data_IF_275079448322
#
_entry.id   IF_275079448322
#
_cell.length_a   1.000
_cell.length_b   1.000
_cell.length_c   1.000
_cell.angle_alpha   90.00
_cell.angle_beta   90.00
_cell.angle_gamma   90.00
#
_symmetry.space_group_name_H-M   'P 1'
#
loop_
_entity.id
_entity.type
_entity.pdbx_description
1 polymer ?
#
# COMPACT_ATOMS: atom_id res chain seq x y z
N UNK A 1 -2.99 20.54 -9.17
CA UNK A 1 -1.45 19.97 -8.26
C UNK A 1 -1.69 21.32 -6.92
N UNK A 2 -1.55 22.18 -7.19
CA UNK A 2 -1.65 23.37 -5.64
C UNK A 2 -2.99 22.95 -5.13
N UNK A 3 -4.19 22.90 -5.57
CA UNK A 3 -5.39 22.65 -4.88
C UNK A 3 -5.82 21.10 -4.20
N UNK A 4 -5.15 20.65 -4.76
CA UNK A 4 -4.89 18.92 -4.28
C UNK A 4 -4.00 19.37 -3.07
N UNK A 5 -3.06 19.38 -2.76
CA UNK A 5 -2.26 20.24 -1.77
C UNK A 5 -2.96 20.60 -0.78
N UNK A 6 -3.24 21.94 -0.83
CA UNK A 6 -4.44 22.73 0.54
C UNK A 6 -5.74 21.94 0.33
N UNK A 7 -6.52 21.26 -0.35
CA UNK A 7 -7.12 20.10 0.17
C UNK A 7 -6.55 18.99 1.03
N UNK A 8 -5.41 18.73 0.87
CA UNK A 8 -4.75 17.88 1.92
C UNK A 8 -4.17 18.23 3.17
N UNK A 9 -4.10 19.82 3.46
CA UNK A 9 -3.36 20.43 4.03
C UNK A 9 -1.77 20.13 3.91
N UNK A 10 -1.21 20.03 3.10
CA UNK A 10 0.21 19.69 2.54
C UNK A 10 0.87 20.77 1.66
N UNK A 11 0.45 21.97 1.78
CA UNK A 11 0.70 23.33 1.35
C UNK A 11 2.18 23.99 1.71
N UNK A 12 2.45 23.80 3.12
CA UNK A 12 3.92 23.88 3.45
C UNK A 12 4.27 22.86 2.80
N UNK A 13 4.35 21.29 3.06
CA UNK A 13 5.37 20.64 2.43
C UNK A 13 5.46 21.20 0.77
N UNK A 14 4.41 21.41 0.33
CA UNK A 14 4.70 21.89 -1.35
C UNK A 14 5.40 22.96 -1.31
N UNK A 15 5.81 24.13 -0.49
CA UNK A 15 6.24 25.15 -0.44
C UNK A 15 7.45 24.86 -0.41
N UNK A 16 8.62 23.91 1.08
CA UNK A 16 9.72 23.57 1.15
C UNK A 16 9.99 22.34 0.19
N UNK A 17 8.93 21.66 -0.99
CA UNK A 17 9.62 20.85 -1.51
C UNK A 17 10.10 21.86 -3.05
N UNK A 18 9.23 23.00 -3.13
CA UNK A 18 9.30 23.75 -4.54
C UNK A 18 10.42 24.53 -4.33
N UNK A 19 10.85 25.03 -2.82
CA UNK A 19 12.44 25.83 -2.57
C UNK A 19 13.29 24.70 -2.68
N UNK A 20 13.28 23.63 -2.49
CA UNK A 20 15.08 22.69 -3.24
C UNK A 20 15.01 22.57 -4.85
N UNK A 21 15.84 22.28 -5.21
CA UNK A 21 16.72 22.30 -6.40
C UNK A 21 16.94 20.59 -6.43
N UNK A 22 17.18 19.77 -5.47
CA UNK A 22 17.69 18.38 -5.26
C UNK A 22 16.57 17.46 -5.05
N UNK A 23 16.04 16.76 -6.31
CA UNK A 23 15.38 15.59 -6.00
C UNK A 23 15.59 14.88 -5.14
N UNK A 24 16.98 14.28 -4.34
CA UNK A 24 17.03 13.59 -3.54
C UNK A 24 16.63 14.52 -1.91
N UNK A 25 17.21 15.56 -1.69
CA UNK A 25 17.00 16.43 -0.64
C UNK A 25 15.13 16.43 -0.61
N UNK A 26 14.09 16.62 -1.55
CA UNK A 26 12.79 16.43 -1.69
C UNK A 26 12.62 15.42 -1.09
N UNK A 27 13.25 14.13 -1.54
CA UNK A 27 12.55 12.61 -1.02
C UNK A 27 13.06 12.51 0.54
N UNK A 28 14.26 13.48 1.13
CA UNK A 28 14.20 13.41 2.40
C UNK A 28 13.73 13.99 3.49
N UNK A 29 12.95 15.25 2.72
CA UNK A 29 12.29 16.02 3.38
C UNK A 29 10.61 15.57 3.49
N UNK A 30 10.30 14.43 2.31
CA UNK A 30 9.26 13.55 3.08
C UNK A 30 9.62 12.56 3.92
N UNK A 31 11.02 12.20 3.91
CA UNK A 31 11.05 10.60 4.92
C UNK A 31 10.91 11.42 6.11
N UNK A 32 11.30 12.51 6.61
CA UNK A 32 11.36 13.23 7.69
C UNK A 32 9.96 13.61 8.35
N UNK A 33 8.85 13.17 7.43
CA UNK A 33 7.67 13.73 7.96
C UNK A 33 6.69 12.75 8.78
N UNK A 34 6.02 12.63 9.66
CA UNK A 34 4.89 11.92 10.20
C UNK A 34 4.52 11.25 9.44
N UNK A 35 4.43 9.22 9.23
CA UNK A 35 4.24 8.59 8.98
C UNK A 35 2.72 8.43 7.99
N UNK A 36 1.72 8.99 8.54
CA UNK A 36 0.58 10.02 7.92
C UNK A 36 0.48 10.61 7.10
N UNK A 37 1.34 12.21 7.38
CA UNK A 37 1.95 12.41 6.33
C UNK A 37 2.79 12.31 4.63
N UNK A 38 3.64 11.09 5.49
CA UNK A 38 4.32 10.67 4.22
C UNK A 38 3.22 9.55 2.95
N UNK A 39 2.48 8.77 3.77
CA UNK A 39 1.39 7.99 2.77
C UNK A 39 0.47 8.91 2.16
N UNK A 40 0.35 9.82 2.99
CA UNK A 40 -0.75 10.69 2.11
C UNK A 40 -0.01 11.17 0.77
N UNK A 41 1.25 11.68 0.97
CA UNK A 41 2.52 12.23 -0.11
C UNK A 41 2.73 11.29 -1.10
N UNK A 42 3.05 10.20 -1.10
CA UNK A 42 3.33 9.19 -1.78
C UNK A 42 2.06 8.33 -2.39
N UNK A 43 0.89 8.45 -1.74
CA UNK A 43 -0.64 8.23 -2.55
C UNK A 43 -1.05 9.11 -3.46
N UNK A 44 -0.66 10.30 -2.92
CA UNK A 44 -0.95 11.79 -3.89
C UNK A 44 -0.14 11.50 -5.10
N UNK A 45 0.92 11.24 -5.39
CA UNK A 45 1.85 11.29 -5.94
C UNK A 45 1.39 10.46 -6.87
N UNK A 46 1.18 9.20 -6.65
CA UNK A 46 0.71 7.86 -7.26
C UNK A 46 -0.11 7.87 -8.36
N UNK A 47 -0.92 8.45 -7.49
CA UNK A 47 -2.70 8.89 -8.20
C UNK A 47 -2.55 10.11 -8.94
N UNK A 48 -1.88 11.14 -8.67
CA UNK A 48 -1.41 12.27 -9.68
C UNK A 48 -0.88 11.57 -10.84
N UNK A 49 0.33 10.50 -10.73
CA UNK A 49 1.15 10.33 -12.22
C UNK A 49 0.00 9.15 -12.93
N UNK A 50 -0.61 8.38 -12.53
CA UNK A 50 -1.51 8.01 -13.13
C UNK A 50 -2.68 8.24 -13.76
N UNK A 51 -3.21 9.54 -12.85
CA UNK A 51 -3.98 10.86 -13.71
C UNK A 51 -3.49 11.18 -14.97
N UNK A 52 -2.21 11.92 -14.89
CA UNK A 52 -1.53 12.01 -15.73
C UNK A 52 -1.68 11.40 -17.17
N UNK A 53 -0.77 9.99 -16.86
CA UNK A 53 -0.90 8.78 -17.77
C UNK A 53 -2.53 8.56 -18.49
N UNK A 54 -3.62 9.04 -17.94
CA UNK A 54 -4.98 8.53 -18.79
C UNK A 54 -5.10 9.57 -19.65
N UNK A 55 -4.90 11.01 -19.53
CA UNK A 55 -4.91 11.96 -19.77
C UNK A 55 -3.70 11.81 -20.80
N UNK A 56 -2.56 11.50 -21.45
CA UNK A 56 -1.80 11.07 -22.71
C UNK A 56 -2.40 9.92 -22.90
N UNK A 57 -2.74 8.88 -22.31
CA UNK A 57 -4.12 7.61 -23.29
C UNK A 57 -5.55 8.41 -23.99
N UNK A 58 -5.17 9.00 -23.82
CA UNK A 58 -6.75 10.09 -24.49
C UNK A 58 -7.75 9.34 -23.42
N UNK A 59 -7.83 8.80 -22.54
CA UNK A 59 -8.69 8.45 -21.61
C UNK A 59 -9.38 9.31 -20.72
N UNK A 60 -10.85 8.89 -20.46
CA UNK A 60 -11.59 10.04 -19.52
C UNK A 60 -11.13 9.48 -17.94
N UNK A 61 -10.77 11.26 -17.28
CA UNK A 61 -10.10 10.91 -15.93
C UNK A 61 -11.42 11.89 -15.06
N UNK A 62 -11.17 11.09 -13.96
CA UNK A 62 -12.08 11.67 -12.98
C UNK A 62 -12.41 13.29 -12.60
N UNK A 63 -13.41 13.91 -12.21
CA UNK A 63 -13.11 15.34 -11.49
C UNK A 63 -11.99 14.96 -10.14
N UNK A 64 -11.30 16.53 -10.16
CA UNK A 64 -10.12 16.67 -9.45
C UNK A 64 -10.90 16.70 -7.57
N UNK A 65 -12.27 17.17 -7.43
CA UNK A 65 -12.83 16.42 -5.96
C UNK A 65 -12.84 14.99 -6.15
N UNK A 66 -13.00 14.04 -6.77
CA UNK A 66 -12.90 12.60 -6.70
C UNK A 66 -11.87 11.90 -6.67
N UNK A 67 -10.82 12.94 -7.23
CA UNK A 67 -9.26 12.42 -6.76
C UNK A 67 -8.79 12.72 -5.37
N UNK A 68 -9.24 13.98 -4.82
CA UNK A 68 -9.03 14.44 -3.69
C UNK A 68 -9.58 13.30 -2.35
N UNK A 69 -11.05 12.68 -3.02
CA UNK A 69 -11.52 11.79 -2.17
C UNK A 69 -10.86 10.30 -1.89
N UNK A 70 -10.82 10.27 -3.35
CA UNK A 70 -9.55 8.98 -3.27
C UNK A 70 -8.60 8.66 -2.75
N UNK A 71 -7.63 10.31 -2.88
CA UNK A 71 -6.38 9.77 -2.26
C UNK A 71 -6.38 9.73 -0.70
N UNK A 72 -7.73 10.60 -0.06
CA UNK A 72 -8.19 10.64 1.38
C UNK A 72 -8.34 8.99 1.68
N UNK A 73 -9.16 8.12 0.92
CA UNK A 73 -9.95 6.87 1.17
C UNK A 73 -8.97 5.85 1.14
N UNK A 74 -7.73 6.18 0.16
CA UNK A 74 -6.68 5.32 0.29
C UNK A 74 -6.02 5.13 1.04
N UNK A 75 -5.33 6.38 1.33
CA UNK A 75 -4.38 6.91 2.27
C UNK A 75 -5.26 6.20 3.94
N UNK A 76 -6.13 6.28 4.08
CA UNK A 76 -7.05 5.72 5.00
C UNK A 76 -6.85 4.12 5.53
N UNK A 77 -7.43 3.56 4.41
CA UNK A 77 -6.95 1.97 3.87
C UNK A 77 -5.53 1.75 4.11
N UNK A 78 -4.48 2.17 3.55
CA UNK A 78 -3.29 2.14 4.03
C UNK A 78 -2.28 2.16 5.18
N UNK A 79 -3.06 3.20 6.20
CA UNK A 79 -2.62 3.38 7.52
C UNK A 79 -3.34 2.31 8.28
N UNK A 80 -4.05 2.28 7.80
CA UNK A 80 -5.11 1.00 8.74
C UNK A 80 -4.08 -0.99 8.47
N UNK A 81 -3.71 -0.79 7.29
CA UNK A 81 -2.89 -2.36 6.56
C UNK A 81 -1.30 -2.15 7.40
N UNK A 82 -0.99 -1.12 7.18
CA UNK A 82 0.16 -0.64 8.18
C UNK A 82 0.02 -1.00 9.67
N UNK A 83 -1.02 -0.64 10.22
CA UNK A 83 -1.13 -0.57 11.83
C UNK A 83 -1.59 -2.20 12.28
N UNK A 84 -2.64 -2.71 11.36
CA UNK A 84 -2.92 -4.20 11.83
C UNK A 84 -1.48 -5.21 11.39
N UNK A 85 -0.59 -4.90 10.59
CA UNK A 85 0.70 -5.36 10.63
C UNK A 85 1.72 -5.51 11.47
N UNK A 86 1.32 -4.00 12.49
CA UNK A 86 2.34 -4.19 13.48
C UNK A 86 2.01 -5.03 14.62
N UNK A 87 0.42 -5.57 14.68
CA UNK A 87 -0.03 -6.20 15.70
C UNK A 87 0.16 -7.58 15.52
N UNK A 88 0.17 -8.12 14.20
CA UNK A 88 0.55 -9.42 13.51
C UNK A 88 2.13 -10.14 13.43
N UNK A 89 2.86 -9.29 13.94
CA UNK A 89 4.40 -9.56 14.13
C UNK A 89 4.76 -9.79 16.13
N UNK A 90 3.79 -10.46 16.44
CA UNK A 90 3.64 -11.91 17.42
C UNK A 90 2.62 -13.10 16.68
N UNK A 91 3.02 -13.39 15.68
CA UNK A 91 2.96 -14.45 15.35
C UNK A 91 4.14 -15.53 15.67
N UNK A 92 3.99 -16.15 16.83
CA UNK A 92 5.29 -16.85 17.20
C UNK A 92 5.32 -17.88 15.93
N UNK A 93 6.49 -18.14 15.35
CA UNK A 93 7.16 -19.35 14.76
C UNK A 93 6.12 -20.37 15.28
N UNK A 94 5.17 -20.96 14.46
CA UNK A 94 4.79 -22.19 15.11
C UNK A 94 5.25 -23.25 14.38
N UNK A 95 6.06 -23.88 14.69
CA UNK A 95 7.23 -24.75 14.09
C UNK A 95 6.14 -26.01 14.19
N UNK A 96 5.92 -26.89 13.60
CA UNK A 96 5.29 -28.15 13.59
C UNK A 96 5.89 -29.07 14.88
N UNK A 97 5.22 -29.43 15.89
CA UNK A 97 5.12 -30.14 16.92
C UNK A 97 4.78 -31.35 16.82
N UNK A 98 5.07 -32.37 16.65
CA UNK A 98 4.95 -34.16 16.39
C UNK A 98 3.35 -34.33 17.37
N UNK A 99 2.37 -34.81 16.63
CA UNK A 99 1.13 -35.51 17.89
C UNK A 99 2.22 -36.14 18.96
N UNK A 100 1.62 -36.30 20.25
CA UNK A 100 1.67 -37.06 21.48
C UNK A 100 1.65 -38.26 20.86
N UNK A 101 2.29 -39.27 21.07
CA UNK A 101 2.24 -40.80 21.47
C UNK A 101 1.71 -42.07 20.63
N UNK A 102 0.06 -41.50 20.72
CA UNK A 102 -1.16 -42.29 20.75
C UNK A 102 -1.88 -42.11 19.51
N UNK A 103 -1.20 -40.58 18.68
CA UNK A 103 -2.06 -40.30 18.18
C UNK A 103 -0.89 -40.01 16.69
N UNK A 104 -1.93 -40.76 15.55
CA UNK A 104 -1.42 -40.78 14.32
C UNK A 104 -1.90 -38.97 13.36
N UNK A 105 -0.68 -38.49 13.24
CA UNK A 105 -1.62 -37.55 12.24
C UNK A 105 -1.01 -37.55 10.59
N UNK A 106 -2.03 -38.07 9.88
CA UNK A 106 -2.59 -38.22 8.32
C UNK A 106 -2.81 -36.94 7.61
N UNK A 107 -2.16 -36.48 6.88
CA UNK A 107 -2.26 -35.56 6.04
C UNK A 107 -2.66 -35.79 4.89
N UNK A 108 -3.89 -35.50 3.78
CA UNK A 108 -4.19 -35.82 3.04
C UNK A 108 -4.94 -34.95 1.94
N UNK A 109 -3.59 -34.45 1.26
CA UNK A 109 -3.60 -33.22 0.39
C UNK A 109 -4.75 -33.53 -1.54
N UNK A 110 -4.99 -34.73 -1.56
CA UNK A 110 -6.18 -34.85 -2.20
C UNK A 110 -5.95 -34.67 -3.83
N UNK A 111 -4.70 -34.77 -4.12
CA UNK A 111 -3.77 -34.30 -5.56
C UNK A 111 -4.52 -35.40 -6.47
N UNK A 112 -5.38 -35.26 -7.24
CA UNK A 112 -5.54 -36.36 -8.10
C UNK A 112 -5.79 -36.03 -9.52
N UNK A 113 -4.75 -36.71 -10.18
CA UNK A 113 -4.69 -36.43 -11.91
C UNK A 113 -5.76 -37.61 -12.56
N UNK A 114 -5.87 -37.30 -13.17
CA UNK A 114 -6.77 -37.89 -14.49
C UNK A 114 -6.19 -38.59 -15.61
N UNK A 115 -5.94 -39.45 -15.89
CA UNK A 115 -5.23 -40.22 -16.81
C UNK A 115 -4.40 -41.35 -16.78
N UNK A 116 -4.10 -41.65 -15.50
CA UNK A 116 -3.21 -42.76 -14.82
C UNK A 116 -3.45 -43.55 -13.69
N UNK A 117 -5.23 -43.50 -13.40
CA UNK A 117 -5.16 -43.79 -11.92
C UNK A 117 -4.02 -44.11 -10.61
N UNK A 118 -3.51 -42.84 -10.40
CA UNK A 118 -2.56 -42.92 -9.76
C UNK A 118 -3.22 -41.57 -9.03
N UNK A 119 -2.47 -41.56 -7.28
CA UNK A 119 -3.19 -40.22 -6.01
C UNK A 119 -1.45 -40.15 -5.89
N UNK A 120 -1.17 -38.77 -5.81
CA UNK A 120 -0.38 -39.15 -4.44
C UNK A 120 -0.94 -39.15 -2.94
#
# INVERSE_FOLDING_TARGET
MKIIFRALGLEEVRQNMAATSSSIEALRMIWELPQEKQVHLVVMMWLWWERRNKIRGGERVESVEFLIHRIQTSTAEYLKLFVSKKETQIAKEVRWIPPHGDYLKINVDGAYTQGNDCGG
#
